data_IF_358094068950
#
_entry.id   IF_358094068950
#
_cell.length_a   1.000
_cell.length_b   1.000
_cell.length_c   1.000
_cell.angle_alpha   90.00
_cell.angle_beta   90.00
_cell.angle_gamma   90.00
#
_symmetry.space_group_name_H-M   'P 1'
#
loop_
_entity.id
_entity.type
_entity.pdbx_description
1 polymer ?
#
# COMPACT_ATOMS: atom_id res chain seq x y z
N UNK A 1 -27.84 -10.77 -34.96
CA UNK A 1 -27.45 -9.24 -33.72
C UNK A 1 -28.20 -9.83 -32.36
N UNK A 2 -28.64 -10.43 -32.17
CA UNK A 2 -29.22 -11.07 -30.35
C UNK A 2 -27.61 -11.63 -29.57
N UNK A 3 -27.21 -12.52 -30.58
CA UNK A 3 -25.95 -13.18 -30.09
C UNK A 3 -24.96 -11.68 -29.77
N UNK A 4 -24.44 -10.81 -30.25
CA UNK A 4 -23.64 -9.72 -29.59
C UNK A 4 -24.27 -9.23 -28.39
N UNK A 5 -25.41 -9.41 -28.43
CA UNK A 5 -26.07 -8.07 -26.86
C UNK A 5 -26.24 -9.70 -25.98
N UNK A 6 -26.33 -10.84 -25.92
CA UNK A 6 -25.81 -11.86 -25.06
C UNK A 6 -24.69 -11.78 -24.67
N UNK A 7 -23.66 -11.73 -25.58
CA UNK A 7 -22.13 -11.65 -25.41
C UNK A 7 -22.15 -11.08 -24.14
N UNK A 8 -22.65 -9.48 -24.71
CA UNK A 8 -22.24 -8.33 -23.86
C UNK A 8 -22.77 -8.47 -22.36
N UNK A 9 -23.86 -9.22 -22.11
CA UNK A 9 -24.81 -9.34 -20.90
C UNK A 9 -23.38 -10.31 -20.24
N UNK A 10 -22.96 -11.22 -20.63
CA UNK A 10 -22.45 -12.60 -20.38
C UNK A 10 -21.41 -11.92 -19.67
N UNK A 11 -20.84 -11.18 -20.37
CA UNK A 11 -19.37 -10.09 -20.13
C UNK A 11 -19.39 -9.38 -18.98
N UNK A 12 -20.71 -9.23 -18.72
CA UNK A 12 -21.13 -7.63 -17.49
C UNK A 12 -21.23 -8.60 -16.36
N UNK A 13 -22.45 -9.50 -16.22
CA UNK A 13 -22.10 -10.62 -15.52
C UNK A 13 -20.90 -11.35 -14.53
N UNK A 14 -20.49 -11.27 -15.68
CA UNK A 14 -18.51 -12.20 -15.60
C UNK A 14 -17.49 -11.15 -14.81
N UNK A 15 -17.94 -10.00 -14.71
CA UNK A 15 -17.08 -9.06 -14.95
C UNK A 15 -17.70 -8.29 -13.19
N UNK A 16 -18.83 -8.71 -13.09
CA UNK A 16 -19.48 -8.33 -11.54
C UNK A 16 -19.20 -9.38 -10.68
N UNK A 17 -19.20 -10.67 -11.19
CA UNK A 17 -18.90 -12.01 -9.72
C UNK A 17 -17.82 -11.90 -9.38
N UNK A 18 -16.67 -11.38 -10.76
CA UNK A 18 -14.83 -11.39 -10.38
C UNK A 18 -14.77 -10.05 -9.73
N UNK A 19 -15.44 -9.31 -9.47
CA UNK A 19 -15.74 -7.82 -8.94
C UNK A 19 -16.33 -7.80 -7.48
N UNK A 20 -17.38 -8.57 -7.08
CA UNK A 20 -18.07 -9.08 -6.45
C UNK A 20 -17.12 -10.26 -5.13
N UNK A 21 -16.47 -11.25 -5.74
CA UNK A 21 -15.55 -12.07 -5.45
C UNK A 21 -14.00 -11.51 -4.41
N UNK A 22 -13.77 -11.07 -5.40
CA UNK A 22 -12.15 -10.02 -5.10
C UNK A 22 -12.72 -9.09 -3.71
N UNK A 23 -13.76 -8.55 -3.88
CA UNK A 23 -14.14 -7.45 -3.02
C UNK A 23 -15.13 -8.40 -1.64
N UNK A 24 -15.34 -9.64 -1.86
CA UNK A 24 -15.30 -10.41 -0.71
C UNK A 24 -14.00 -10.81 0.63
N UNK A 25 -12.97 -11.24 -0.64
CA UNK A 25 -11.62 -11.89 -0.17
C UNK A 25 -11.09 -10.56 0.42
N UNK A 26 -11.18 -8.87 0.31
CA UNK A 26 -10.70 -8.08 1.02
C UNK A 26 -11.37 -8.00 1.95
N UNK A 27 -12.32 -8.03 2.70
CA UNK A 27 -13.44 -8.23 3.33
C UNK A 27 -13.32 -9.04 4.71
N UNK A 28 -12.25 -10.59 4.13
CA UNK A 28 -12.03 -11.77 5.16
C UNK A 28 -10.56 -11.57 5.67
N UNK A 29 -10.44 -10.14 5.68
CA UNK A 29 -9.29 -9.69 6.93
C UNK A 29 -10.12 -9.11 7.93
N UNK A 30 -10.65 -9.69 8.75
CA UNK A 30 -11.30 -9.04 10.45
C UNK A 30 -10.32 -10.45 11.16
N UNK A 31 -9.25 -10.38 11.49
CA UNK A 31 -8.44 -10.65 12.66
C UNK A 31 -8.42 -9.21 13.39
N UNK A 32 -8.93 -8.74 14.46
CA UNK A 32 -8.80 -9.71 15.87
C UNK A 32 -7.62 -10.10 15.92
N UNK A 33 -6.80 -9.31 16.61
CA UNK A 33 -5.75 -9.95 17.65
C UNK A 33 -5.63 -8.11 18.55
N UNK A 34 -5.74 -8.09 20.38
CA UNK A 34 -5.37 -7.37 21.14
C UNK A 34 -4.15 -6.33 20.07
N UNK A 35 -4.35 -5.19 21.16
CA UNK A 35 -2.88 -4.24 20.88
C UNK A 35 -2.52 -4.70 22.41
N UNK A 36 -1.41 -5.36 22.57
CA UNK A 36 -0.43 -5.66 23.57
C UNK A 36 0.30 -4.34 23.06
N UNK A 37 0.17 -3.08 23.47
CA UNK A 37 1.35 -2.27 23.69
C UNK A 37 2.76 -3.39 24.02
N UNK A 38 3.99 -2.98 23.09
CA UNK A 38 5.03 -3.42 23.35
C UNK A 38 6.14 -2.20 24.06
N UNK A 39 5.75 -2.49 25.30
CA UNK A 39 6.93 -2.19 25.82
C UNK A 39 8.50 -2.98 26.15
N UNK A 40 9.39 -1.96 25.55
CA UNK A 40 10.73 -2.53 26.27
C UNK A 40 11.35 -4.12 25.53
N UNK A 41 11.67 -4.05 24.99
CA UNK A 41 12.82 -5.09 24.85
C UNK A 41 12.65 -7.04 24.91
N UNK A 42 12.84 -7.15 24.07
CA UNK A 42 13.24 -9.23 24.49
C UNK A 42 13.94 -9.06 22.67
N UNK A 43 14.67 -9.92 22.91
CA UNK A 43 16.11 -10.06 22.25
C UNK A 43 15.66 -11.89 22.23
N UNK A 44 15.07 -13.14 21.22
CA UNK A 44 15.10 -14.28 21.70
C UNK A 44 15.82 -14.67 20.22
N UNK A 45 16.71 -15.23 20.40
CA UNK A 45 17.84 -16.51 19.67
C UNK A 45 16.96 -17.87 19.24
N UNK A 46 17.09 -18.61 18.90
CA UNK A 46 17.48 -20.14 18.45
C UNK A 46 16.22 -20.19 17.83
N UNK A 47 16.04 -20.75 16.87
CA UNK A 47 15.88 -21.93 16.20
C UNK A 47 15.76 -22.44 14.68
N UNK A 48 16.44 -21.88 13.96
CA UNK A 48 16.82 -22.65 12.57
C UNK A 48 17.23 -23.69 12.76
N UNK A 49 16.41 -24.86 11.68
CA UNK A 49 16.57 -26.04 11.21
C UNK A 49 17.48 -26.27 10.37
N UNK A 50 18.53 -26.49 10.68
CA UNK A 50 19.43 -26.43 9.85
C UNK A 50 19.91 -27.31 8.84
N UNK A 51 18.60 -26.84 7.17
CA UNK A 51 18.92 -27.64 6.15
C UNK A 51 18.64 -26.20 5.58
N UNK A 52 18.89 -25.65 4.85
CA UNK A 52 19.17 -24.62 4.27
C UNK A 52 20.52 -24.08 3.76
N UNK A 53 21.39 -24.11 3.21
CA UNK A 53 22.46 -23.40 2.88
C UNK A 53 22.46 -22.44 2.10
N UNK A 54 22.83 -21.04 2.50
CA UNK A 54 22.92 -19.76 2.06
C UNK A 54 21.69 -18.91 3.00
N UNK A 55 22.48 -18.12 3.80
CA UNK A 55 21.79 -17.01 4.40
C UNK A 55 21.25 -16.00 3.42
N UNK A 56 20.35 -15.62 2.66
CA UNK A 56 19.55 -14.43 2.16
C UNK A 56 19.16 -13.63 3.06
N UNK A 57 19.29 -13.98 4.62
CA UNK A 57 18.32 -13.56 5.72
C UNK A 57 19.60 -11.87 6.10
N UNK A 58 20.29 -11.32 5.55
CA UNK A 58 20.84 -9.90 5.52
C UNK A 58 20.49 -9.14 4.79
N UNK A 59 20.52 -9.75 3.73
CA UNK A 59 19.36 -8.62 2.72
C UNK A 59 17.92 -8.16 2.51
N UNK A 60 17.13 -9.03 3.00
CA UNK A 60 16.05 -8.89 3.76
C UNK A 60 15.76 -7.90 4.63
N UNK A 61 16.43 -8.09 5.89
CA UNK A 61 16.60 -7.36 6.93
C UNK A 61 16.94 -5.90 6.77
N UNK A 62 17.79 -5.56 6.06
CA UNK A 62 18.35 -4.07 5.97
C UNK A 62 16.94 -3.55 5.30
N UNK A 63 15.71 -4.05 4.22
CA UNK A 63 15.29 -3.39 3.75
C UNK A 63 13.29 -3.40 4.85
N UNK A 64 13.27 -3.76 5.80
CA UNK A 64 12.30 -4.27 7.16
C UNK A 64 12.66 -3.55 8.51
N UNK A 65 13.98 -2.91 8.36
CA UNK A 65 13.96 -2.09 9.62
C UNK A 65 14.08 -1.14 9.53
N UNK A 66 13.39 0.14 8.64
CA UNK A 66 13.00 1.48 8.34
C UNK A 66 11.53 1.44 9.28
N UNK A 67 12.04 2.39 10.50
CA UNK A 67 10.99 2.61 11.63
C UNK A 67 9.77 3.27 10.37
N UNK A 68 8.79 3.30 10.87
CA UNK A 68 7.57 3.96 10.42
C UNK A 68 7.81 5.69 10.43
N UNK A 69 8.06 6.15 9.33
CA UNK A 69 8.98 7.27 9.86
C UNK A 69 7.17 7.98 9.17
N UNK A 70 6.71 8.72 10.16
CA UNK A 70 5.52 9.43 10.07
C UNK A 70 6.25 10.99 9.25
N UNK A 71 5.57 11.52 8.26
CA UNK A 71 5.86 12.26 7.37
C UNK A 71 5.01 13.61 8.02
N UNK A 72 4.42 14.30 9.15
CA UNK A 72 3.14 14.71 9.40
C UNK A 72 1.76 14.62 8.56
N UNK A 73 1.47 13.42 8.13
CA UNK A 73 0.46 12.81 6.95
C UNK A 73 -0.66 12.08 7.94
N UNK A 74 -0.85 12.21 8.97
CA UNK A 74 -1.70 11.32 9.94
C UNK A 74 -3.30 11.60 9.71
N UNK A 75 -3.49 12.91 8.78
CA UNK A 75 -4.99 12.91 8.56
C UNK A 75 -5.28 12.55 7.18
N UNK A 76 -4.29 11.98 6.47
CA UNK A 76 -4.57 10.78 4.94
C UNK A 76 -5.07 9.43 5.90
N UNK A 77 -5.03 9.26 7.05
CA UNK A 77 -6.03 8.08 7.76
C UNK A 77 -6.99 7.71 6.94
N UNK A 78 -7.76 9.20 7.37
CA UNK A 78 -9.64 9.26 7.03
C UNK A 78 -9.64 8.08 5.85
N UNK A 79 -8.77 8.37 4.66
CA UNK A 79 -9.18 7.65 3.49
C UNK A 79 -8.81 6.56 3.12
N UNK A 80 -8.59 5.54 4.34
CA UNK A 80 -8.11 3.83 4.63
C UNK A 80 -9.35 3.34 3.90
N UNK A 81 -8.33 2.60 2.55
CA UNK A 81 -9.53 1.51 2.15
C UNK A 81 -10.69 2.95 0.93
N UNK A 82 -10.32 3.81 0.69
CA UNK A 82 -10.74 4.73 -0.26
C UNK A 82 -10.00 4.51 -1.64
N UNK A 83 -10.70 3.98 -2.61
CA UNK A 83 -9.97 3.77 -3.88
C UNK A 83 -9.21 4.84 -4.73
N UNK A 84 -8.30 5.22 -5.01
CA UNK A 84 -7.57 5.84 -5.91
C UNK A 84 -7.98 6.73 -6.79
N UNK A 85 -9.37 6.56 -7.37
CA UNK A 85 -10.10 7.15 -8.28
C UNK A 85 -11.22 7.90 -7.71
N UNK A 86 -11.49 7.38 -6.36
CA UNK A 86 -12.92 8.30 -5.75
C UNK A 86 -12.33 9.35 -5.13
N UNK A 87 -11.04 9.77 -5.16
CA UNK A 87 -10.96 11.11 -4.70
C UNK A 87 -11.51 12.16 -5.27
N UNK A 88 -11.72 13.37 -4.14
CA UNK A 88 -12.19 14.63 -4.46
C UNK A 88 -11.46 15.45 -4.46
N UNK A 89 -10.94 16.42 -5.55
CA UNK A 89 -10.30 17.42 -5.95
C UNK A 89 -9.46 18.35 -4.10
N UNK A 90 -10.60 18.41 -3.31
CA UNK A 90 -10.18 18.65 -1.85
C UNK A 90 -9.51 17.52 -1.46
N UNK A 91 -9.86 16.71 -1.47
CA UNK A 91 -8.68 15.45 -0.89
C UNK A 91 -7.36 15.24 -1.64
N UNK A 92 -7.63 15.32 -3.00
CA UNK A 92 -6.06 15.05 -3.54
C UNK A 92 -5.30 16.46 -3.45
N UNK A 93 -5.60 17.31 -3.08
CA UNK A 93 -5.18 18.81 -2.39
C UNK A 93 -4.32 18.17 -1.51
N UNK A 94 -5.15 17.65 -0.23
CA UNK A 94 -3.90 17.69 0.68
C UNK A 94 -3.06 16.55 0.81
N UNK A 95 -3.33 15.37 -0.37
CA UNK A 95 -1.95 14.41 -0.48
C UNK A 95 -0.95 15.75 -1.15
N UNK A 96 -1.28 16.28 -2.09
CA UNK A 96 -0.03 16.76 -3.04
C UNK A 96 0.24 17.83 -1.82
N UNK A 97 -0.15 18.72 -0.60
CA UNK A 97 0.58 19.19 0.16
C UNK A 97 1.50 18.44 0.78
N UNK A 98 0.83 17.36 1.20
CA UNK A 98 2.06 16.34 1.82
C UNK A 98 2.88 16.04 0.93
N UNK A 99 2.87 15.64 -0.53
CA UNK A 99 3.64 15.29 -1.53
C UNK A 99 4.99 16.50 -1.73
N UNK A 100 4.41 17.25 -1.07
CA UNK A 100 5.24 19.11 -1.77
C UNK A 100 6.12 19.09 -0.39
N UNK A 101 6.00 18.94 0.36
CA UNK A 101 6.75 18.86 1.56
C UNK A 101 8.31 18.02 1.71
N UNK A 102 8.05 16.64 0.79
CA UNK A 102 8.65 15.64 1.37
C UNK A 102 9.96 16.01 -0.05
N UNK A 103 11.25 15.92 0.71
CA UNK A 103 12.35 15.53 -0.18
C UNK A 103 11.63 14.22 -0.69
N UNK A 104 13.02 14.18 -2.85
CA UNK A 104 12.51 13.24 -3.52
C UNK A 104 12.97 11.98 -2.87
N UNK A 105 14.53 12.07 -1.42
CA UNK A 105 14.79 10.88 -0.87
C UNK A 105 13.43 9.93 -0.13
N UNK A 106 12.48 11.13 0.31
CA UNK A 106 11.65 10.49 1.30
C UNK A 106 9.91 9.86 0.73
N UNK A 107 9.94 10.50 -0.42
CA UNK A 107 8.37 9.87 -1.43
C UNK A 107 8.05 8.59 -1.38
N UNK A 108 9.38 7.73 -1.49
CA UNK A 108 9.77 6.50 -2.23
C UNK A 108 9.05 5.78 -0.60
N UNK A 109 9.54 5.77 0.87
CA UNK A 109 9.43 5.84 2.09
C UNK A 109 7.72 6.18 2.66
N UNK A 110 7.57 7.37 1.88
CA UNK A 110 6.17 7.86 2.27
C UNK A 110 4.97 6.97 1.94
N UNK A 111 5.18 6.53 0.73
CA UNK A 111 4.27 5.95 -0.62
C UNK A 111 4.21 4.75 0.23
N UNK A 112 5.21 3.82 1.24
CA UNK A 112 5.53 2.44 1.59
C UNK A 112 4.77 2.73 2.94
N UNK A 113 4.65 3.85 3.52
CA UNK A 113 4.22 3.93 4.98
C UNK A 113 2.39 4.03 4.20
N UNK A 114 2.17 5.12 3.56
CA UNK A 114 0.69 4.83 2.81
C UNK A 114 0.25 3.53 2.88
N UNK A 115 1.02 2.72 2.30
CA UNK A 115 0.31 1.29 1.67
C UNK A 115 0.18 0.23 2.62
N UNK A 116 1.03 0.61 3.66
CA UNK A 116 0.93 0.02 5.00
C UNK A 116 -0.08 0.52 5.62
N UNK A 117 -0.51 1.64 5.46
CA UNK A 117 -1.68 2.26 6.49
C UNK A 117 -3.30 1.94 5.97
N UNK A 118 -2.84 1.31 4.26
CA UNK A 118 -4.20 0.93 3.23
C UNK A 118 -4.95 2.42 3.10
N UNK A 119 -4.05 3.07 3.25
CA UNK A 119 -4.69 4.39 2.33
C UNK A 119 -3.86 4.72 0.81
N UNK A 120 -4.72 4.45 -0.20
CA UNK A 120 -4.10 4.80 -1.49
C UNK A 120 -3.72 6.28 -2.31
N UNK A 121 -2.90 6.52 -3.06
CA UNK A 121 -2.23 7.06 -3.40
C UNK A 121 -3.78 7.84 -4.31
N UNK A 122 -4.05 8.88 -4.89
CA UNK A 122 -4.70 9.39 -5.44
C UNK A 122 -4.06 9.09 -7.32
N UNK A 123 -4.46 8.55 -8.13
CA UNK A 123 -4.23 8.67 -9.45
C UNK A 123 -3.68 10.18 -10.17
N UNK A 124 -4.42 10.95 -9.82
CA UNK A 124 -3.89 12.29 -10.45
C UNK A 124 -2.48 12.51 -9.95
N UNK A 125 -1.92 12.28 -8.59
CA UNK A 125 -0.95 12.51 -8.41
C UNK A 125 -0.05 11.49 -8.56
N UNK A 126 -0.10 10.28 -8.96
CA UNK A 126 0.78 8.72 -9.07
C UNK A 126 2.01 9.22 -10.10
N UNK A 127 1.82 9.54 -11.00
CA UNK A 127 2.84 10.61 -12.53
C UNK A 127 4.06 10.88 -11.40
N UNK A 128 3.13 12.03 -11.16
CA UNK A 128 4.09 12.90 -10.05
C UNK A 128 5.07 12.36 -9.00
N UNK A 129 4.36 11.89 -8.22
CA UNK A 129 5.36 10.99 -7.28
C UNK A 129 6.24 9.91 -8.00
N UNK A 130 5.93 9.41 -8.84
CA UNK A 130 6.84 8.61 -9.69
C UNK A 130 7.86 9.11 -10.72
N UNK A 131 8.04 10.53 -10.91
CA UNK A 131 8.91 10.99 -11.54
C UNK A 131 9.71 11.37 -10.49
N UNK A 132 9.59 11.97 -9.57
CA UNK A 132 10.46 12.22 -8.61
C UNK A 132 11.00 11.20 -7.66
N UNK A 133 10.90 9.99 -7.62
CA UNK A 133 11.65 8.54 -7.75
C UNK A 133 12.32 8.21 -8.46
N UNK A 134 12.38 8.43 -9.61
CA UNK A 134 12.69 8.01 -10.97
C UNK A 134 13.96 8.79 -11.02
N UNK A 135 13.96 10.69 -11.32
CA UNK A 135 14.91 11.42 -11.27
C UNK A 135 16.40 10.44 -10.70
N UNK A 136 16.08 10.21 -9.35
CA UNK A 136 17.31 9.68 -8.56
C UNK A 136 17.81 8.19 -9.15
N UNK A 137 17.29 7.34 -10.13
CA UNK A 137 17.53 6.06 -10.22
C UNK A 137 18.64 6.53 -11.46
N UNK A 138 19.01 7.87 -12.29
CA UNK A 138 19.76 7.65 -13.33
C UNK A 138 21.05 8.69 -12.55
N UNK A 139 21.23 9.30 -11.43
CA UNK A 139 22.20 9.96 -11.23
C UNK A 139 23.16 8.65 -10.09
#
# INVERSE_FOLDING_TARGET
>A
MYHFLLALFLLGCFAAAASRLRNRNLRQQPERGEIPSPSETQTISEACCGQHEVCERDTLRIAATKKTVYYEDEDLDRFRGTDPSAYDEPAIDEFREVLYTLRETEVSGWLHSLQLRAVSLPDALRDEAFLMISDRKIG
#
